data_IF_805548883157
#
_entry.id   IF_805548883157
#
_cell.length_a   1.000
_cell.length_b   1.000
_cell.length_c   1.000
_cell.angle_alpha   90.00
_cell.angle_beta   90.00
_cell.angle_gamma   90.00
#
_symmetry.space_group_name_H-M   'P 1'
#
loop_
_entity.id
_entity.type
_entity.pdbx_description
1 polymer ?
#
# COMPACT_ATOMS: atom_id res chain seq x y z
N UNK A 1 0.80 0.22 3.86
CA UNK A 1 1.99 -0.73 4.64
C UNK A 1 2.91 0.59 4.58
N UNK A 2 2.94 1.04 6.33
CA UNK A 2 3.63 2.26 6.44
C UNK A 2 5.18 1.88 6.75
N UNK A 3 6.76 1.95 6.18
CA UNK A 3 7.71 2.40 6.45
C UNK A 3 8.05 1.47 7.84
N UNK A 4 8.18 0.10 7.63
CA UNK A 4 8.71 -0.63 8.81
C UNK A 4 8.01 -0.71 10.15
N UNK A 5 6.50 -0.35 10.20
CA UNK A 5 5.74 -0.72 10.83
C UNK A 5 4.83 -1.14 10.67
N UNK A 6 3.75 -2.00 11.56
CA UNK A 6 2.53 -3.07 11.65
C UNK A 6 2.69 -3.90 10.45
N UNK A 7 3.62 -4.61 9.77
CA UNK A 7 3.88 -5.30 8.87
C UNK A 7 2.71 -6.58 8.62
N UNK A 8 1.88 -7.05 7.93
CA UNK A 8 1.26 -8.66 8.52
C UNK A 8 1.55 -9.60 7.68
N UNK A 9 2.91 -9.93 8.84
CA UNK A 9 3.70 -10.62 8.46
C UNK A 9 2.84 -12.47 8.52
N UNK A 10 1.85 -12.36 9.56
CA UNK A 10 1.52 -13.85 9.43
C UNK A 10 0.76 -13.71 8.26
N UNK A 11 -0.21 -13.26 7.70
CA UNK A 11 -1.47 -12.77 6.70
C UNK A 11 -0.28 -13.29 5.38
N UNK A 12 0.64 -12.21 5.19
CA UNK A 12 1.53 -12.33 4.14
C UNK A 12 1.99 -14.10 3.59
N UNK A 13 2.71 -14.56 5.15
CA UNK A 13 2.85 -15.57 5.64
C UNK A 13 1.92 -16.91 4.67
N UNK A 14 0.86 -16.54 5.30
CA UNK A 14 -0.42 -17.58 4.91
C UNK A 14 -0.67 -17.30 3.56
N UNK A 15 -0.47 -15.98 2.82
CA UNK A 15 -0.71 -16.31 1.05
C UNK A 15 0.31 -17.29 0.73
N UNK A 16 1.20 -17.21 1.23
CA UNK A 16 2.30 -18.06 0.66
C UNK A 16 2.24 -19.53 0.88
N UNK A 17 1.64 -19.77 1.75
CA UNK A 17 1.57 -21.51 2.29
C UNK A 17 0.54 -21.68 1.65
N UNK A 18 -0.82 -20.75 1.10
CA UNK A 18 -1.54 -21.40 0.42
C UNK A 18 -0.90 -21.32 -1.60
N UNK A 19 -0.12 -21.10 -1.59
CA UNK A 19 0.48 -20.96 -2.66
C UNK A 19 -0.39 -19.99 -3.77
N UNK A 20 -0.78 -19.13 -3.12
CA UNK A 20 -1.35 -17.66 -3.77
C UNK A 20 -0.43 -17.40 -4.78
N UNK A 21 -0.89 -16.78 -6.55
CA UNK A 21 -0.23 -16.81 -7.46
C UNK A 21 -0.67 -15.28 -7.85
N UNK A 22 0.27 -14.57 -9.00
CA UNK A 22 -0.88 -13.63 -10.30
C UNK A 22 -1.00 -12.19 -9.26
N UNK A 23 -0.66 -12.30 -7.99
CA UNK A 23 -0.94 -11.10 -6.94
C UNK A 23 -0.41 -9.83 -7.49
N UNK A 24 -0.70 -8.23 -7.36
CA UNK A 24 -0.42 -6.96 -7.31
C UNK A 24 0.06 -7.12 -5.72
N UNK A 25 1.02 -6.46 -5.24
CA UNK A 25 1.61 -5.87 -4.02
C UNK A 25 1.47 -4.20 -4.38
N UNK A 26 0.84 -3.51 -3.46
CA UNK A 26 0.69 -2.34 -3.31
C UNK A 26 1.35 -1.66 -2.35
N UNK A 27 2.52 -0.84 -1.53
CA UNK A 27 2.42 -0.51 -1.00
C UNK A 27 3.88 0.50 -1.02
N UNK A 28 3.90 1.79 -0.65
CA UNK A 28 4.97 3.19 -1.07
C UNK A 28 6.00 2.34 -0.28
N UNK A 29 6.16 1.98 0.32
CA UNK A 29 7.63 1.19 0.89
C UNK A 29 7.40 0.25 1.50
N UNK A 30 8.07 -1.06 1.10
CA UNK A 30 7.58 -2.41 1.39
C UNK A 30 9.13 -2.96 2.03
N UNK A 31 8.62 -3.83 3.17
CA UNK A 31 9.91 -3.95 3.57
C UNK A 31 10.00 -5.79 3.45
N UNK A 32 10.30 -6.74 4.25
CA UNK A 32 11.04 -7.68 3.48
C UNK A 32 9.95 -8.86 3.24
N UNK A 33 8.46 -8.50 3.51
CA UNK A 33 7.64 -9.04 3.45
C UNK A 33 7.21 -9.03 1.79
N UNK A 34 7.15 -7.97 1.39
CA UNK A 34 7.42 -8.04 -0.07
C UNK A 34 8.46 -9.00 -0.61
N UNK A 35 9.21 -8.46 -0.41
CA UNK A 35 10.58 -9.46 -0.81
C UNK A 35 10.15 -10.79 -0.84
N UNK A 36 9.66 -11.39 0.14
CA UNK A 36 9.58 -12.96 0.57
C UNK A 36 8.62 -13.43 -0.14
N UNK A 37 7.24 -12.49 -0.22
CA UNK A 37 6.20 -12.98 -1.34
C UNK A 37 6.48 -12.98 -2.73
N UNK A 38 7.53 -12.46 -3.31
CA UNK A 38 7.94 -12.66 -4.61
C UNK A 38 8.68 -13.42 -4.97
N UNK A 39 9.83 -13.62 -4.04
CA UNK A 39 10.68 -15.08 -3.60
C UNK A 39 9.39 -16.06 -3.78
N UNK A 40 8.53 -16.49 -2.94
CA UNK A 40 7.88 -17.55 -3.19
C UNK A 40 7.04 -17.29 -4.64
N UNK A 41 7.26 -16.56 -5.74
CA UNK A 41 6.35 -16.61 -6.95
C UNK A 41 5.01 -16.25 -6.87
N UNK A 42 4.34 -15.35 -5.61
CA UNK A 42 2.74 -14.71 -5.20
C UNK A 42 3.04 -13.18 -6.37
N UNK A 43 3.93 -12.66 -6.59
CA UNK A 43 2.99 -11.67 -7.23
C UNK A 43 3.45 -11.87 -8.70
N UNK A 44 2.80 -10.82 -9.78
CA UNK A 44 3.44 -10.63 -10.88
C UNK A 44 3.58 -9.13 -11.06
N UNK A 45 3.01 -8.21 -10.35
CA UNK A 45 3.32 -7.05 -10.17
C UNK A 45 3.27 -6.56 -9.07
N UNK A 46 4.26 -5.32 -9.09
CA UNK A 46 4.77 -4.48 -7.45
C UNK A 46 4.49 -2.88 -8.25
N UNK A 47 3.04 -2.27 -7.27
CA UNK A 47 3.38 -0.66 -7.31
C UNK A 47 4.02 -0.08 -5.78
N UNK A 48 4.63 0.33 -5.93
CA UNK A 48 5.52 0.65 -5.27
C UNK A 48 6.98 1.49 -5.19
N UNK A 49 7.04 2.99 -4.42
CA UNK A 49 7.77 3.56 -4.30
C UNK A 49 9.52 3.11 -3.75
N UNK A 50 9.71 2.29 -3.75
CA UNK A 50 10.58 1.32 -2.59
C UNK A 50 10.18 -0.01 -2.48
N UNK A 51 11.43 -1.07 -2.64
CA UNK A 51 10.93 -2.43 -1.79
C UNK A 51 12.38 -2.97 -1.58
N UNK A 52 12.16 -3.03 -0.22
CA UNK A 52 13.40 -3.40 0.81
C UNK A 52 13.96 -3.26 2.06
N UNK A 53 14.90 -2.92 2.97
CA UNK A 53 14.89 -2.98 4.07
C UNK A 53 15.73 -1.56 4.26
N UNK A 54 15.40 -0.62 5.31
CA UNK A 54 16.67 0.69 5.12
C UNK A 54 18.05 0.20 5.80
N UNK A 55 18.06 -0.99 6.05
CA UNK A 55 19.25 -1.69 6.49
C UNK A 55 20.46 -2.48 6.09
N UNK A 56 19.25 -3.47 4.82
CA UNK A 56 20.44 -4.32 3.80
C UNK A 56 19.64 -3.54 2.03
N UNK A 57 18.88 -2.89 2.26
CA UNK A 57 18.81 -2.02 0.86
C UNK A 57 17.84 -2.85 0.49
N UNK A 58 17.53 -2.84 -1.03
CA UNK A 58 16.38 -3.42 -2.00
C UNK A 58 16.49 -4.44 -1.89
N UNK A 59 15.86 -4.85 -2.01
CA UNK A 59 15.18 -6.38 -1.99
C UNK A 59 15.58 -7.81 -2.72
N UNK A 60 16.68 -8.55 -2.30
CA UNK A 60 17.42 -9.56 -2.88
C UNK A 60 16.57 -10.26 -4.26
N UNK A 61 15.07 -11.07 -3.79
CA UNK A 61 14.32 -11.29 -4.75
C UNK A 61 13.26 -10.45 -5.64
N UNK A 62 13.22 -9.29 -5.30
CA UNK A 62 12.49 -8.31 -5.87
C UNK A 62 13.70 -7.80 -7.05
N UNK A 63 15.08 -7.58 -7.00
CA UNK A 63 16.38 -7.06 -7.61
C UNK A 63 15.90 -8.77 -9.04
N UNK A 64 16.81 -9.56 -8.61
CA UNK A 64 16.78 -10.67 -9.20
C UNK A 64 15.54 -10.77 -9.78
N UNK A 65 14.08 -10.86 -10.15
CA UNK A 65 13.14 -10.74 -10.22
C UNK A 65 12.48 -9.62 -11.89
N UNK A 66 13.07 -8.21 -11.20
CA UNK A 66 12.93 -7.27 -12.24
C UNK A 66 14.03 -7.06 -13.04
N UNK A 67 15.24 -7.90 -13.18
CA UNK A 67 16.20 -8.18 -13.86
C UNK A 67 15.86 -9.63 -14.69
N UNK A 68 15.39 -10.15 -14.36
CA UNK A 68 14.89 -11.49 -15.08
C UNK A 68 13.87 -11.35 -16.28
N UNK A 69 13.56 -9.91 -15.33
CA UNK A 69 11.83 -9.38 -16.46
C UNK A 69 10.53 -10.73 -16.02
N UNK A 70 10.63 -11.20 -14.81
CA UNK A 70 9.65 -11.69 -14.08
C UNK A 70 8.69 -11.20 -13.02
N UNK A 71 8.96 -9.97 -13.08
CA UNK A 71 8.12 -8.80 -12.18
C UNK A 71 7.96 -7.43 -13.44
N UNK A 72 6.57 -7.21 -13.41
CA UNK A 72 6.04 -6.10 -14.03
C UNK A 72 6.44 -4.95 -12.48
N UNK A 73 6.79 -3.68 -12.31
CA UNK A 73 6.85 -2.53 -11.38
C UNK A 73 6.03 -1.76 -12.08
N UNK A 74 5.91 -0.77 -11.00
CA UNK A 74 4.86 0.30 -11.50
C UNK A 74 5.40 1.38 -10.33
N UNK A 75 6.59 1.95 -11.36
CA UNK A 75 6.88 3.00 -9.61
C UNK A 75 6.46 3.85 -9.05
N UNK A 76 6.39 4.56 -8.26
CA UNK A 76 5.72 5.20 -7.81
C UNK A 76 7.04 6.23 -6.55
N UNK A 77 6.32 7.63 -6.40
CA UNK A 77 7.09 8.24 -5.13
C UNK A 77 6.16 7.88 -4.24
N UNK A 78 6.91 7.82 -2.90
CA UNK A 78 5.61 7.60 -2.09
C UNK A 78 4.39 8.79 -1.33
N UNK A 79 4.37 9.79 -2.08
CA UNK A 79 3.39 10.39 -2.29
C UNK A 79 2.44 10.39 -3.29
N UNK A 80 2.90 9.95 -4.19
CA UNK A 80 2.01 9.23 -5.56
C UNK A 80 1.30 8.53 -5.00
N UNK A 81 2.01 7.63 -4.71
CA UNK A 81 0.91 5.99 -3.94
C UNK A 81 0.29 6.67 -2.97
N UNK A 82 0.52 7.08 -2.11
CA UNK A 82 -0.26 7.80 -1.01
C UNK A 82 -1.84 8.51 -1.51
N UNK A 83 -1.33 9.42 -2.53
CA UNK A 83 -2.65 10.13 -3.14
C UNK A 83 -3.22 9.23 -4.28
N UNK A 84 -2.59 8.35 -4.52
CA UNK A 84 -3.58 6.91 -5.33
C UNK A 84 -4.74 6.64 -4.36
N UNK A 85 -4.08 5.91 -3.62
CA UNK A 85 -4.93 5.27 -2.38
C UNK A 85 -5.72 6.24 -2.03
N UNK A 86 -5.34 7.80 -1.35
CA UNK A 86 -6.25 8.49 -0.77
C UNK A 86 -7.35 9.32 -1.82
N UNK A 87 -7.30 8.91 -2.96
CA UNK A 87 -7.96 8.89 -4.27
C UNK A 87 -9.47 8.10 -4.23
N UNK A 88 -8.71 6.80 -3.90
CA UNK A 88 -9.61 5.62 -4.19
C UNK A 88 -10.72 5.73 -2.98
N UNK A 89 -10.08 6.25 -1.32
CA UNK A 89 -10.86 6.12 -0.26
C UNK A 89 -11.65 7.49 -0.78
N UNK A 90 -11.32 8.50 -0.99
CA UNK A 90 -12.48 9.65 -1.57
C UNK A 90 -13.71 9.43 -2.42
N UNK A 91 -13.13 7.95 -3.67
CA UNK A 91 -14.64 7.81 -4.54
C UNK A 91 -13.66 8.60 -5.69
N UNK A 92 -12.70 9.46 -5.74
CA UNK A 92 -12.48 10.26 -6.95
C UNK A 92 -11.71 9.36 -7.74
N UNK A 93 -11.50 9.82 -9.03
CA UNK A 93 -10.78 9.52 -10.20
C UNK A 93 -9.27 9.15 -10.15
N UNK A 94 -9.05 10.14 -9.33
CA UNK A 94 -7.19 10.93 -9.53
C UNK A 94 -7.45 12.27 -7.93
N UNK A 95 -6.06 12.12 -8.17
CA UNK A 95 -5.49 13.09 -7.72
C UNK A 95 -4.58 13.97 -7.96
N UNK A 96 -4.91 15.36 -8.20
CA UNK A 96 -3.77 16.32 -8.45
C UNK A 96 -2.71 16.80 -7.66
N UNK A 97 -1.46 16.58 -7.79
CA UNK A 97 -0.12 16.77 -7.44
C UNK A 97 0.53 17.51 -7.96
N UNK A 98 1.61 18.47 -7.34
CA UNK A 98 2.28 19.26 -7.95
C UNK A 98 4.16 18.65 -7.95
N UNK A 99 4.22 17.45 -6.81
CA UNK A 99 5.43 16.45 -7.76
C UNK A 99 5.47 15.51 -8.95
N UNK A 100 6.21 14.91 -8.52
CA UNK A 100 6.74 14.12 -9.64
C UNK A 100 6.86 14.65 -11.33
N UNK A 101 6.77 15.93 -11.62
CA UNK A 101 6.47 16.84 -12.72
C UNK A 101 7.64 16.86 -13.21
N UNK A 102 9.17 16.72 -12.45
CA UNK A 102 10.49 16.83 -12.90
C UNK A 102 11.25 15.29 -13.19
N UNK A 103 10.27 14.76 -13.18
CA UNK A 103 10.86 13.01 -12.83
C UNK A 103 10.65 11.85 -14.17
N UNK A 104 11.19 10.96 -14.74
CA UNK A 104 10.88 9.48 -15.19
C UNK A 104 9.67 8.85 -14.73
N UNK A 105 9.04 9.06 -13.74
CA UNK A 105 7.96 8.17 -13.12
C UNK A 105 6.91 8.46 -14.30
N UNK A 106 6.55 9.34 -15.22
CA UNK A 106 5.87 9.05 -16.53
C UNK A 106 5.63 8.29 -17.60
N UNK A 107 6.79 7.83 -17.61
CA UNK A 107 7.38 7.32 -18.38
C UNK A 107 7.56 5.52 -17.71
N UNK A 108 7.30 5.15 -16.70
CA UNK A 108 7.22 4.03 -15.90
C UNK A 108 5.86 3.75 -15.30
N UNK A 109 4.78 4.64 -15.07
CA UNK A 109 4.06 4.37 -14.99
C UNK A 109 2.82 5.27 -15.39
N UNK A 110 1.55 4.25 -16.00
CA UNK A 110 0.90 4.80 -16.83
C UNK A 110 -0.19 5.21 -15.98
N UNK A 111 -0.62 5.28 -14.61
CA UNK A 111 -1.44 5.98 -13.82
C UNK A 111 -1.12 7.10 -13.36
N UNK A 112 0.01 7.54 -13.94
CA UNK A 112 0.62 9.32 -13.99
C UNK A 112 0.12 9.97 -15.69
N UNK A 113 -0.33 11.07 -15.20
CA UNK A 113 -0.23 11.80 -16.04
C UNK A 113 -0.23 13.46 -15.95
N UNK A 114 0.04 14.01 -16.80
CA UNK A 114 0.41 15.47 -17.30
C UNK A 114 -0.62 16.06 -17.35
N UNK A 115 -1.11 17.24 -16.69
CA UNK A 115 -2.27 18.14 -16.98
C UNK A 115 -2.07 20.01 -16.63
N UNK A 116 -2.85 20.68 -17.21
CA UNK A 116 -2.85 21.80 -16.37
C UNK A 116 -3.95 22.33 -15.39
N UNK A 117 -3.35 23.05 -14.28
CA UNK A 117 -4.80 23.29 -13.06
C UNK A 117 -5.92 24.20 -13.93
N UNK A 118 -6.88 23.62 -13.99
CA UNK A 118 -8.21 24.42 -14.29
C UNK A 118 -8.38 25.62 -13.84
N UNK A 119 -7.69 25.99 -13.10
CA UNK A 119 -7.77 26.95 -12.28
C UNK A 119 -6.96 28.24 -12.14
N UNK A 120 -5.73 27.82 -12.39
CA UNK A 120 -4.48 28.78 -12.27
C UNK A 120 -3.59 28.24 -13.60
N UNK A 121 -3.55 27.63 -14.62
CA UNK A 121 -2.96 27.31 -15.34
C UNK A 121 -1.70 26.41 -15.17
N UNK A 122 -1.26 26.30 -14.59
CA UNK A 122 0.16 25.43 -13.79
C UNK A 122 -0.32 24.11 -14.30
N UNK A 123 1.47 23.57 -14.24
CA UNK A 123 1.35 22.28 -14.54
C UNK A 123 0.99 21.35 -13.57
N UNK A 124 0.25 20.37 -13.73
CA UNK A 124 0.10 19.44 -12.39
C UNK A 124 0.14 18.17 -12.38
N UNK A 125 0.96 16.91 -12.18
CA UNK A 125 0.35 15.46 -11.86
C UNK A 125 -0.89 15.20 -11.69
N UNK A 126 -1.58 14.27 -12.76
CA UNK A 126 -2.70 13.54 -12.27
C UNK A 126 -2.37 12.23 -11.94
N UNK A 127 -2.75 11.69 -10.63
CA UNK A 127 -1.99 10.65 -9.75
C UNK A 127 -3.42 9.70 -9.91
N UNK A 128 -3.95 8.39 -10.89
CA UNK A 128 -5.17 7.86 -10.82
C UNK A 128 -5.14 7.21 -9.81
N UNK A 129 -6.80 6.74 -9.10
CA UNK A 129 -7.07 6.10 -8.17
C UNK A 129 -6.49 4.67 -8.08
N UNK A 130 -6.16 3.86 -7.08
CA UNK A 130 -5.93 2.88 -6.65
C UNK A 130 -7.31 2.46 -5.69
N UNK A 131 -7.76 1.41 -6.29
CA UNK A 131 -8.65 0.69 -5.32
C UNK A 131 -8.72 -0.79 -5.52
N UNK A 132 -7.74 -1.24 -4.56
CA UNK A 132 -7.12 -2.49 -3.81
C UNK A 132 -8.87 -3.13 -3.81
N UNK A 133 -8.65 -4.42 -4.16
CA UNK A 133 -9.12 -5.93 -3.84
C UNK A 133 -9.58 -6.15 -2.58
N UNK A 134 -8.38 -6.10 -1.82
CA UNK A 134 -7.98 -6.67 -0.20
C UNK A 134 -6.74 -5.46 -0.23
N UNK A 135 -7.22 -4.88 1.51
CA UNK A 135 -6.57 -4.59 1.92
C UNK A 135 -6.11 -5.46 3.23
N UNK A 136 -4.93 -5.69 3.51
CA UNK A 136 -4.04 -6.18 4.85
C UNK A 136 -3.67 -5.37 5.49
N UNK A 137 -4.11 -5.18 6.94
CA UNK A 137 -3.17 -4.67 8.55
C UNK A 137 -2.94 -5.40 8.99
N UNK A 138 -2.06 -5.14 9.89
CA UNK A 138 -1.79 -5.55 10.89
C UNK A 138 -1.88 -4.15 12.22
N UNK A 139 -2.86 -5.14 13.43
CA UNK A 139 -3.18 -3.64 14.74
C UNK A 139 -2.95 -4.38 15.93
N UNK A 140 -3.04 -3.11 16.95
CA UNK A 140 -2.58 -4.12 18.04
C UNK A 140 -3.73 -4.60 18.94
N UNK A 141 -5.18 -4.26 18.57
CA UNK A 141 -6.23 -4.68 19.10
C UNK A 141 -7.41 -5.07 17.72
N UNK A 142 -8.23 -5.59 17.84
CA UNK A 142 -9.62 -5.80 16.83
C UNK A 142 -10.46 -6.17 17.91
N UNK A 143 -11.85 -5.86 17.78
CA UNK A 143 -12.89 -6.70 18.09
C UNK A 143 -13.25 -7.86 17.05
N UNK A 144 -14.44 -8.77 17.60
CA UNK A 144 -14.97 -9.38 16.75
C UNK A 144 -15.77 -8.57 15.78
N UNK A 145 -16.08 -8.18 15.45
CA UNK A 145 -16.49 -6.96 14.38
C UNK A 145 -16.01 -6.41 13.41
N UNK A 146 -14.79 -6.57 13.36
CA UNK A 146 -13.48 -5.77 12.34
C UNK A 146 -13.22 -4.22 12.94
N UNK A 147 -13.87 -3.66 14.35
CA UNK A 147 -13.03 -2.46 14.22
C UNK A 147 -12.00 -2.63 15.16
N UNK A 148 -11.33 -1.93 15.32
CA UNK A 148 -9.34 -1.64 15.30
C UNK A 148 -8.86 -0.83 15.55
N UNK A 149 -7.89 -0.85 16.63
CA UNK A 149 -7.31 0.15 17.54
C UNK A 149 -6.00 0.06 16.84
N UNK A 150 -5.10 1.27 16.25
CA UNK A 150 -3.87 1.10 15.70
C UNK A 150 -3.28 2.00 16.96
N UNK A 151 -2.02 2.22 17.44
CA UNK A 151 -0.56 2.70 18.14
C UNK A 151 0.72 2.79 17.06
N UNK A 152 1.06 3.75 16.92
CA UNK A 152 2.37 4.59 16.10
C UNK A 152 1.80 4.47 14.85
N UNK A 153 2.69 4.91 13.63
CA UNK A 153 3.00 5.32 12.72
C UNK A 153 1.20 4.42 11.42
N UNK A 154 0.71 5.36 11.51
CA UNK A 154 -0.24 4.78 9.89
C UNK A 154 -0.38 4.61 8.74
N UNK A 155 0.91 5.70 8.18
CA UNK A 155 1.41 6.11 6.58
C UNK A 155 -0.09 6.41 6.06
N UNK A 156 -0.07 5.21 5.35
CA UNK A 156 -1.61 5.07 4.21
C UNK A 156 -2.02 3.90 4.31
N UNK A 157 -2.26 3.68 5.88
CA UNK A 157 -3.18 2.28 6.28
C UNK A 157 -4.27 2.65 6.28
N UNK A 158 -5.09 3.80 6.66
CA UNK A 158 -6.35 4.26 7.11
C UNK A 158 -6.83 4.53 5.57
N UNK A 159 -6.29 5.51 4.56
CA UNK A 159 -6.81 5.40 3.25
C UNK A 159 -6.82 3.97 2.34
N UNK A 160 -5.95 3.19 2.32
CA UNK A 160 -5.89 1.99 2.11
C UNK A 160 -6.77 0.97 2.66
N UNK A 161 -7.71 0.82 3.69
CA UNK A 161 -8.47 0.43 4.41
C UNK A 161 -9.60 0.97 3.53
N UNK A 162 -10.04 2.04 3.31
CA UNK A 162 -11.46 2.73 2.91
C UNK A 162 -10.90 3.15 1.43
N UNK A 163 -10.19 2.59 0.75
CA UNK A 163 -10.28 2.48 -0.49
C UNK A 163 -10.32 0.98 -1.17
N UNK A 164 -10.35 0.18 -0.07
CA UNK A 164 -10.30 -1.00 -0.42
C UNK A 164 -11.79 -1.84 -1.01
N UNK A 165 -11.90 -3.08 -1.34
CA UNK A 165 -13.23 -3.73 -1.50
C UNK A 165 -13.42 -4.37 -0.22
N UNK A 166 -12.15 -4.77 0.60
CA UNK A 166 -12.57 -6.04 1.74
C UNK A 166 -11.19 -5.13 2.72
N UNK A 167 -11.12 -4.95 3.61
CA UNK A 167 -9.58 -5.22 4.62
C UNK A 167 -9.85 -6.93 5.62
N UNK A 168 -8.96 -7.24 5.46
CA UNK A 168 -8.42 -7.89 6.13
C UNK A 168 -7.57 -7.92 7.36
N UNK A 169 -8.20 -8.01 9.07
CA UNK A 169 -7.14 -7.45 10.09
C UNK A 169 -7.00 -8.77 10.77
N UNK A 170 -5.38 -8.77 10.89
CA UNK A 170 -4.69 -9.52 11.73
C UNK A 170 -4.21 -8.47 13.16
N UNK A 171 -4.46 -9.16 14.10
CA UNK A 171 -4.35 -8.50 15.29
C UNK A 171 -3.96 -9.17 16.64
N UNK A 172 -3.08 -8.46 17.47
CA UNK A 172 -2.27 -9.05 18.55
C UNK A 172 -2.92 -9.52 19.37
N UNK A 173 -4.34 -8.61 20.03
CA UNK A 173 -5.08 -9.19 20.52
C UNK A 173 -6.45 -9.12 20.39
N UNK A 174 -7.54 -9.68 20.27
CA UNK A 174 -8.93 -9.42 20.23
C UNK A 174 -9.80 -9.33 21.50
N UNK A 175 -10.22 -8.22 21.93
CA UNK A 175 -10.71 -7.14 22.42
C UNK A 175 -12.58 -7.74 22.44
N UNK A 176 -13.18 -7.31 23.50
CA UNK A 176 -14.45 -6.74 23.28
C UNK A 176 -14.57 -5.38 22.90
N UNK A 177 -15.75 -5.28 22.14
CA UNK A 177 -16.26 -3.74 21.50
C UNK A 177 -16.09 -2.99 22.54
N UNK A 178 -16.61 -2.73 23.67
CA UNK A 178 -16.96 -1.67 24.71
C UNK A 178 -14.66 -1.34 25.06
N UNK A 179 -13.68 -2.15 24.89
CA UNK A 179 -12.79 -1.99 24.50
C UNK A 179 -12.52 -1.31 23.69
N UNK A 180 -13.07 -0.89 22.33
CA UNK A 180 -12.25 -0.34 21.28
C UNK A 180 -13.70 1.23 21.50
N UNK A 181 -14.55 1.12 21.67
CA UNK A 181 -15.51 1.79 21.73
C UNK A 181 -15.26 3.37 22.59
N UNK A 182 -14.57 2.56 23.80
CA UNK A 182 -14.11 4.04 24.49
C UNK A 182 -13.40 5.03 23.84
N UNK A 183 -12.25 4.72 23.20
CA UNK A 183 -11.55 5.06 22.38
C UNK A 183 -11.66 5.19 21.30
N UNK A 184 -12.89 6.30 20.49
CA UNK A 184 -12.71 6.59 18.92
C UNK A 184 -12.05 6.63 18.27
N UNK A 185 -10.62 7.46 19.01
CA UNK A 185 -10.10 8.30 17.87
C UNK A 185 -8.92 7.64 17.40
N UNK A 186 -8.80 6.23 18.12
CA UNK A 186 -7.63 5.18 18.25
C UNK A 186 -8.32 4.42 16.72
N UNK A 187 -9.68 4.20 16.43
CA UNK A 187 -10.30 3.08 15.32
C UNK A 187 -10.04 3.71 14.06
N UNK A 188 -9.37 2.65 13.26
CA UNK A 188 -8.96 2.82 12.17
C UNK A 188 -10.33 2.32 10.93
N UNK A 189 -10.91 1.48 11.51
CA UNK A 189 -12.13 0.27 10.56
C UNK A 189 -13.30 0.84 11.21
#
# INVERSE_FOLDING_TARGET
LCLEALIPFAAGHEIMRQGRRGLTLIGPISDMLFDQMIGAGCARRVQAAWVGNVITGSGYHFRQAVESGGLRVEDHSNLTLAMALKAGAMGVPFMPVLTALGSDLFTTNPGLKRFSCPFSGDPLAGVAAIRPDVTIIHVQRSDAYGNAHVWGNLGVMRDACLAARRVIITAEEIVDNEVITRDPNRVIT
#
